data_IF_303714695659
#
_entry.id   IF_303714695659
#
_cell.length_a   1.000
_cell.length_b   1.000
_cell.length_c   1.000
_cell.angle_alpha   90.00
_cell.angle_beta   90.00
_cell.angle_gamma   90.00
#
_symmetry.space_group_name_H-M   'P 1'
#
loop_
_entity.id
_entity.type
_entity.pdbx_description
1 polymer ?
#
# COMPACT_ATOMS: atom_id res chain seq x y z
N UNK A 1 -11.30 22.17 13.90
CA UNK A 1 -10.92 20.58 14.24
C UNK A 1 -11.83 19.64 13.73
N UNK A 2 -11.28 18.46 14.17
CA UNK A 2 -12.22 17.20 13.68
C UNK A 2 -13.65 17.27 13.95
N UNK A 3 -13.87 18.01 15.18
CA UNK A 3 -15.11 18.04 16.13
C UNK A 3 -16.72 18.67 15.10
N UNK A 4 -15.55 19.43 14.20
CA UNK A 4 -17.05 20.19 13.59
C UNK A 4 -17.51 18.75 12.39
N UNK A 5 -17.24 18.54 11.81
CA UNK A 5 -17.73 17.71 11.22
C UNK A 5 -18.40 16.94 11.46
N UNK A 6 -18.85 16.59 12.96
CA UNK A 6 -19.69 15.67 13.35
C UNK A 6 -21.02 16.55 13.27
N UNK A 7 -21.04 17.98 13.31
CA UNK A 7 -21.83 18.85 13.02
C UNK A 7 -22.73 18.86 12.10
N UNK A 8 -22.33 18.86 11.03
CA UNK A 8 -22.33 19.05 9.35
C UNK A 8 -22.81 17.98 8.74
N UNK A 9 -22.74 16.93 8.78
CA UNK A 9 -22.49 16.36 7.71
C UNK A 9 -21.98 16.61 6.17
N UNK A 10 -21.52 17.74 5.76
CA UNK A 10 -20.79 18.35 4.87
C UNK A 10 -19.71 17.54 4.62
N UNK A 11 -19.03 17.29 5.46
CA UNK A 11 -17.61 16.77 5.50
C UNK A 11 -17.43 15.19 4.75
N UNK A 12 -18.92 14.70 4.31
CA UNK A 12 -19.25 13.57 3.72
C UNK A 12 -19.32 13.61 2.76
N UNK A 13 -19.58 14.89 2.31
CA UNK A 13 -20.28 15.23 0.99
C UNK A 13 -18.83 16.03 -0.07
N UNK A 14 -17.83 16.67 1.04
CA UNK A 14 -16.37 17.35 0.75
C UNK A 14 -15.36 15.96 0.95
N UNK A 15 -15.76 14.96 0.26
CA UNK A 15 -13.99 13.92 0.41
C UNK A 15 -13.05 14.45 0.03
N UNK A 16 -12.05 14.34 0.30
CA UNK A 16 -10.75 15.05 0.04
C UNK A 16 -10.71 14.13 -0.94
N UNK A 17 -10.12 15.22 -2.27
CA UNK A 17 -9.77 14.75 -3.63
C UNK A 17 -8.11 15.08 -3.34
N UNK A 18 -7.35 15.02 -2.25
CA UNK A 18 -6.11 15.37 -2.00
C UNK A 18 -5.61 14.67 -0.66
N UNK A 19 -4.77 14.18 -0.89
CA UNK A 19 -3.70 13.72 0.06
C UNK A 19 -3.38 14.86 1.34
N UNK A 20 -3.52 14.81 2.68
CA UNK A 20 -3.22 15.57 3.69
C UNK A 20 -1.85 16.38 3.59
N UNK A 21 -1.78 17.03 3.47
CA UNK A 21 -0.64 18.00 4.00
C UNK A 21 0.80 17.15 3.96
N UNK A 22 1.98 16.91 3.94
CA UNK A 22 3.10 15.99 4.23
C UNK A 22 2.62 14.63 4.09
N UNK A 23 1.53 14.13 4.07
CA UNK A 23 0.88 13.06 3.74
C UNK A 23 2.18 11.72 2.94
N UNK A 24 2.59 10.65 3.24
CA UNK A 24 3.70 10.11 2.71
C UNK A 24 2.88 9.87 1.52
N UNK A 25 1.70 9.02 1.39
CA UNK A 25 1.31 8.82 0.14
C UNK A 25 1.37 9.65 -1.28
N UNK A 26 1.55 11.34 -0.94
CA UNK A 26 2.20 11.39 -1.81
C UNK A 26 3.17 11.41 -2.81
N UNK A 27 4.08 10.50 -1.77
CA UNK A 27 4.98 10.08 -2.43
C UNK A 27 5.48 8.51 -2.68
N UNK A 28 4.39 7.92 -2.15
CA UNK A 28 4.30 6.69 -2.26
C UNK A 28 3.41 6.01 -3.16
N UNK A 29 2.69 7.14 -3.53
CA UNK A 29 1.40 6.43 -4.52
C UNK A 29 2.24 6.81 -6.06
N UNK A 30 3.33 7.75 -6.23
CA UNK A 30 3.90 7.22 -7.56
C UNK A 30 4.44 6.14 -8.09
N UNK A 31 4.14 6.09 -9.17
CA UNK A 31 5.20 4.87 -10.13
C UNK A 31 5.77 6.10 -11.30
N UNK A 32 7.06 5.22 -12.16
CA UNK A 32 8.05 5.01 -12.66
C UNK A 32 6.78 6.06 -14.28
N UNK A 33 7.29 6.84 -14.66
CA UNK A 33 6.84 6.82 -16.33
C UNK A 33 6.52 5.95 -16.89
N UNK A 34 5.44 5.86 -17.57
CA UNK A 34 5.26 4.76 -18.70
C UNK A 34 4.33 3.79 -17.88
N UNK A 35 4.82 3.38 -16.22
CA UNK A 35 4.00 2.63 -15.78
C UNK A 35 3.34 2.73 -15.47
N UNK A 36 1.98 1.64 -14.79
CA UNK A 36 0.83 2.10 -14.37
C UNK A 36 0.63 1.29 -12.91
N UNK A 37 -0.43 1.87 -12.28
CA UNK A 37 -1.04 1.47 -10.76
C UNK A 37 -2.82 1.02 -10.90
N UNK A 38 -2.62 0.42 -9.49
CA UNK A 38 -4.21 0.10 -9.52
C UNK A 38 -3.99 0.73 -7.83
N UNK A 39 -5.20 1.12 -7.69
CA UNK A 39 -5.63 1.34 -6.57
C UNK A 39 -5.84 0.04 -5.20
N UNK A 40 -6.31 0.38 -3.98
CA UNK A 40 -6.49 -0.06 -3.02
C UNK A 40 -7.43 0.39 -2.51
N UNK A 41 -8.07 -0.24 -1.52
CA UNK A 41 -9.38 0.92 -0.54
C UNK A 41 -8.31 1.39 0.77
N UNK A 42 -8.72 2.48 0.48
CA UNK A 42 -8.09 3.62 2.11
C UNK A 42 -7.78 4.81 1.53
N UNK A 43 -6.72 5.63 2.25
CA UNK A 43 -6.49 6.92 1.79
C UNK A 43 -5.92 6.81 0.12
N UNK A 44 -5.32 6.03 -0.16
CA UNK A 44 -4.39 5.53 -1.08
C UNK A 44 -4.96 5.34 -2.77
N UNK A 45 -6.86 5.44 -2.26
CA UNK A 45 -6.96 5.15 -3.29
C UNK A 45 -7.89 6.93 -3.92
N UNK A 46 -7.35 7.95 -2.96
CA UNK A 46 -7.49 9.18 -3.63
C UNK A 46 -6.37 9.01 -4.95
N UNK A 47 -5.40 8.24 -5.27
CA UNK A 47 -4.47 8.28 -6.48
C UNK A 47 -4.94 7.86 -7.76
N UNK A 48 -6.23 7.80 -7.67
CA UNK A 48 -7.33 7.71 -9.46
C UNK A 48 -7.24 8.85 -9.99
N UNK A 49 -7.68 10.24 -8.59
CA UNK A 49 -8.33 11.53 -8.78
C UNK A 49 -6.78 12.23 -9.09
N UNK A 50 -5.23 11.95 -8.89
CA UNK A 50 -4.82 12.55 -9.13
C UNK A 50 -3.61 11.70 -10.72
N UNK A 51 -2.79 13.10 -10.67
CA UNK A 51 -2.17 12.43 -12.35
C UNK A 51 -0.68 11.30 -11.30
N UNK A 52 -1.20 10.52 -11.25
CA UNK A 52 -0.38 9.05 -10.57
C UNK A 52 -0.74 8.05 -11.74
N UNK A 53 -0.98 7.72 -12.63
CA UNK A 53 -1.57 6.69 -13.60
C UNK A 53 -2.24 5.50 -12.97
N UNK A 54 -2.87 5.75 -11.78
CA UNK A 54 -3.38 4.62 -11.67
C UNK A 54 -4.96 4.29 -11.36
N UNK A 55 -5.49 3.22 -12.01
CA UNK A 55 -7.21 2.78 -12.36
C UNK A 55 -7.34 2.09 -11.76
N UNK A 56 -8.48 1.30 -10.98
CA UNK A 56 -8.92 0.40 -11.22
C UNK A 56 -9.03 0.23 -9.80
N UNK A 57 -9.95 -0.69 -9.33
CA UNK A 57 -9.56 -1.11 -7.87
C UNK A 57 -11.07 -2.26 -7.59
N UNK A 58 -10.07 -3.23 -6.45
CA UNK A 58 -11.24 -4.07 -5.80
C UNK A 58 -11.43 -3.61 -4.46
N UNK A 59 -12.62 -4.90 -3.58
CA UNK A 59 -12.27 -4.87 -2.84
C UNK A 59 -11.30 -5.44 -2.13
N UNK A 60 -11.21 -5.27 -0.55
CA UNK A 60 -10.22 -4.81 0.61
C UNK A 60 -10.07 -6.62 0.91
N UNK A 61 -8.87 -6.62 0.13
CA UNK A 61 -7.98 -8.26 0.28
C UNK A 61 -8.29 -9.03 -1.24
N UNK A 62 -9.12 -8.52 -2.19
CA UNK A 62 -8.73 -8.28 -3.57
C UNK A 62 -7.74 -7.80 -4.23
N UNK A 63 -6.85 -7.10 -3.72
CA UNK A 63 -6.32 -6.38 -4.42
C UNK A 63 -4.96 -7.01 -5.47
N UNK A 64 -4.70 -6.53 -6.74
CA UNK A 64 -3.98 -7.49 -7.48
C UNK A 64 -4.94 -8.31 -8.59
N UNK A 65 -6.33 -8.75 -7.81
CA UNK A 65 -7.00 -9.89 -8.33
C UNK A 65 -6.84 -9.62 -10.01
N UNK A 66 -7.67 -8.28 -10.28
CA UNK A 66 -7.70 -8.19 -11.73
C UNK A 66 -6.65 -7.79 -12.53
N UNK A 67 -5.85 -7.38 -11.95
CA UNK A 67 -4.19 -7.95 -12.72
C UNK A 67 -4.14 -9.12 -13.16
N UNK A 68 -3.95 -10.65 -11.75
CA UNK A 68 -3.61 -12.03 -12.30
C UNK A 68 -4.30 -12.64 -13.24
N UNK A 69 -5.61 -11.87 -13.33
CA UNK A 69 -6.69 -12.34 -14.75
C UNK A 69 -6.41 -11.83 -15.98
N UNK A 70 -6.28 -10.35 -15.79
CA UNK A 70 -5.64 -9.40 -17.35
C UNK A 70 -4.05 -10.08 -17.70
N UNK A 71 -3.32 -10.09 -16.82
CA UNK A 71 -2.15 -10.28 -17.66
C UNK A 71 -1.86 -11.03 -18.56
N UNK A 72 -2.28 -12.28 -18.74
CA UNK A 72 -1.72 -13.20 -19.68
C UNK A 72 -2.66 -13.01 -21.35
N UNK A 73 -3.22 -11.88 -21.35
CA UNK A 73 -4.30 -10.92 -22.36
C UNK A 73 -3.47 -9.74 -22.70
N UNK A 74 -2.68 -9.12 -21.90
CA UNK A 74 -2.48 -7.53 -21.97
C UNK A 74 -1.40 -7.50 -22.60
N UNK A 75 -0.94 -6.54 -23.32
CA UNK A 75 0.76 -6.04 -23.39
C UNK A 75 1.51 -5.38 -22.52
N UNK A 76 0.62 -5.11 -21.59
CA UNK A 76 1.24 -4.84 -20.15
C UNK A 76 1.78 -5.50 -19.52
N UNK A 77 3.48 -5.62 -19.21
CA UNK A 77 3.91 -6.69 -18.97
C UNK A 77 4.13 -6.76 -17.18
N UNK A 78 3.65 -5.55 -16.43
CA UNK A 78 4.08 -5.22 -15.15
C UNK A 78 3.04 -3.85 -14.32
N UNK A 79 2.43 -4.12 -13.08
CA UNK A 79 1.69 -2.98 -12.93
C UNK A 79 2.55 -2.91 -11.45
N UNK A 80 1.97 -1.88 -10.75
CA UNK A 80 1.97 -1.42 -9.07
C UNK A 80 1.15 -1.88 -8.83
N UNK A 81 0.27 -1.95 -7.69
CA UNK A 81 -0.83 -2.13 -6.78
C UNK A 81 -0.24 -1.80 -5.19
N UNK A 82 -1.50 -0.40 -5.23
CA UNK A 82 -1.25 -0.26 -3.86
C UNK A 82 -2.12 -0.91 -2.89
N UNK A 83 -2.00 -1.37 -1.68
CA UNK A 83 -2.59 -1.95 -0.98
C UNK A 83 -1.85 -0.97 0.86
N UNK A 84 -3.07 -0.53 1.59
CA UNK A 84 -2.77 -0.07 3.18
C UNK A 84 -2.54 -1.71 4.17
N UNK A 85 -1.66 -1.30 5.34
CA UNK A 85 -1.45 -1.59 5.79
C UNK A 85 -2.35 -2.76 6.75
N UNK A 86 -3.90 -1.89 7.21
CA UNK A 86 -4.94 -2.58 7.34
C UNK A 86 -5.17 -3.42 6.70
N UNK A 87 -5.45 -3.17 5.41
CA UNK A 87 -5.87 -4.10 4.44
C UNK A 87 -5.25 -5.63 4.22
N UNK A 88 -3.76 -5.07 4.43
CA UNK A 88 -2.82 -6.48 4.29
C UNK A 88 -3.21 -7.02 5.50
N UNK A 89 -3.22 -6.62 7.11
CA UNK A 89 -3.46 -7.53 8.20
C UNK A 89 -4.50 -8.26 7.95
N UNK A 90 -5.72 -7.29 7.74
CA UNK A 90 -7.18 -8.32 7.60
C UNK A 90 -7.26 -8.80 6.51
N UNK A 91 -6.70 -8.88 5.10
CA UNK A 91 -7.41 -10.06 4.49
C UNK A 91 -6.40 -9.56 3.38
N UNK A 92 -5.40 -8.27 3.03
CA UNK A 92 -4.67 -8.74 1.71
C UNK A 92 -3.53 -9.12 1.64
N UNK A 93 -2.49 -10.22 2.48
CA UNK A 93 -1.81 -11.16 2.48
C UNK A 93 -2.52 -12.52 2.10
N UNK A 94 -3.98 -12.97 1.85
CA UNK A 94 -4.17 -13.88 0.69
C UNK A 94 -4.21 -13.62 -0.85
N UNK A 95 -4.36 -12.32 -0.94
CA UNK A 95 -3.72 -11.19 -2.44
C UNK A 95 -2.49 -11.39 -2.49
N UNK A 96 -1.65 -10.98 -1.81
CA UNK A 96 -0.15 -11.64 -1.71
C UNK A 96 -0.41 -13.29 -2.70
N UNK A 97 -0.72 -13.64 -1.66
CA UNK A 97 -0.65 -15.58 -1.92
C UNK A 97 -1.09 -15.47 -3.21
N UNK A 98 -2.10 -15.32 -3.52
CA UNK A 98 -2.47 -15.50 -4.69
C UNK A 98 -1.66 -15.20 -5.84
N UNK A 99 -1.37 -13.71 -5.64
CA UNK A 99 -0.37 -13.26 -6.99
C UNK A 99 0.98 -13.66 -7.01
N UNK A 100 1.79 -13.96 -5.73
CA UNK A 100 2.63 -15.16 -5.55
C UNK A 100 2.62 -16.42 -6.79
N UNK A 101 1.27 -17.51 -6.11
CA UNK A 101 0.92 -18.52 -6.94
C UNK A 101 0.34 -18.33 -8.18
N UNK A 102 0.46 -17.37 -9.03
CA UNK A 102 -0.35 -16.92 -10.37
C UNK A 102 0.83 -16.49 -10.92
N UNK A 103 2.12 -16.29 -10.54
CA UNK A 103 3.07 -16.14 -11.58
C UNK A 103 3.53 -14.85 -12.20
N UNK A 104 2.10 -14.22 -11.79
CA UNK A 104 1.98 -12.47 -12.74
C UNK A 104 3.16 -11.33 -12.30
N UNK A 105 3.49 -10.84 -13.11
CA UNK A 105 4.22 -9.70 -12.98
C UNK A 105 4.26 -8.49 -11.88
N UNK A 106 4.05 -7.84 -10.85
CA UNK A 106 3.63 -7.11 -10.01
C UNK A 106 4.55 -6.92 -8.87
N UNK A 107 4.13 -5.23 -8.74
CA UNK A 107 4.60 -4.81 -7.56
C UNK A 107 3.91 -4.32 -6.56
N UNK A 108 3.88 -5.14 -5.40
CA UNK A 108 2.93 -4.40 -4.50
C UNK A 108 3.75 -2.97 -3.69
N UNK A 109 2.68 -2.35 -3.25
CA UNK A 109 2.96 -1.20 -2.17
C UNK A 109 2.17 -1.36 -1.13
N UNK A 110 2.68 -1.92 -0.08
CA UNK A 110 2.32 -1.79 1.27
C UNK A 110 2.40 -0.58 1.99
N UNK A 111 1.26 0.13 1.93
CA UNK A 111 1.12 1.66 2.22
C UNK A 111 1.05 1.42 3.90
N UNK A 112 2.56 1.71 4.82
CA UNK A 112 2.47 1.44 6.24
C UNK A 112 2.23 3.19 7.15
N UNK A 113 1.23 2.73 7.86
CA UNK A 113 0.96 3.88 9.12
C UNK A 113 0.49 3.48 10.09
N UNK A 114 0.70 2.04 10.43
CA UNK A 114 -0.04 1.48 11.51
C UNK A 114 -1.40 1.97 12.17
N UNK A 115 -2.30 2.31 10.89
CA UNK A 115 -3.66 2.65 11.47
C UNK A 115 -4.75 2.18 10.16
N UNK A 116 -5.54 2.49 10.44
CA UNK A 116 -6.96 2.13 9.66
C UNK A 116 -7.33 3.72 9.80
N UNK A 117 -6.49 4.56 9.06
CA UNK A 117 -6.56 6.30 8.87
C UNK A 117 -8.01 6.89 8.40
N UNK A 118 -8.46 6.39 7.41
CA UNK A 118 -9.54 6.74 6.76
C UNK A 118 -10.84 6.37 7.75
N UNK A 119 -11.17 5.75 8.43
CA UNK A 119 -12.55 5.22 8.73
C UNK A 119 -12.45 6.10 11.13
N UNK A 120 -11.35 6.60 10.83
CA UNK A 120 -10.90 7.24 12.56
C UNK A 120 -9.10 6.61 12.95
N UNK A 121 -8.56 6.09 12.08
CA UNK A 121 -7.47 6.23 12.93
C UNK A 121 -7.00 5.28 13.85
N UNK A 122 -8.01 3.89 13.96
CA UNK A 122 -7.88 2.88 14.45
C UNK A 122 -6.08 1.85 14.64
N UNK A 123 -6.09 1.87 15.10
CA UNK A 123 -4.29 0.45 15.09
C UNK A 123 -4.68 -0.72 14.57
N UNK A 124 -3.76 -0.72 13.49
CA UNK A 124 -3.70 -1.97 12.53
C UNK A 124 -2.96 -3.43 14.13
N UNK A 125 -3.86 -4.63 14.31
CA UNK A 125 -3.93 -5.07 15.38
C UNK A 125 -4.55 -5.16 16.59
N UNK A 126 -4.67 -5.88 17.39
CA UNK A 126 -5.21 -5.55 19.18
C UNK A 126 -3.70 -5.88 19.71
N UNK A 127 -2.60 -6.21 19.47
CA UNK A 127 -1.46 -5.73 20.15
C UNK A 127 -0.75 -4.60 20.73
N UNK A 128 -0.07 -4.49 21.80
CA UNK A 128 0.59 -2.95 22.07
C UNK A 128 1.42 -2.83 20.64
N UNK A 129 2.19 -3.96 20.44
CA UNK A 129 3.18 -3.52 19.14
C UNK A 129 2.42 -3.68 17.65
N UNK A 130 0.94 -3.38 17.86
CA UNK A 130 0.44 -3.42 16.60
C UNK A 130 0.89 -4.52 15.08
N UNK A 131 0.99 -4.36 14.02
CA UNK A 131 1.05 -5.00 12.80
C UNK A 131 2.23 -4.32 12.18
N UNK A 132 3.99 -4.86 13.00
CA UNK A 132 5.20 -4.35 12.41
C UNK A 132 5.30 -4.33 11.12
N UNK A 133 6.05 -3.49 10.38
CA UNK A 133 6.80 -3.72 9.22
C UNK A 133 7.54 -4.82 9.14
N UNK A 134 8.13 -5.47 10.36
CA UNK A 134 9.29 -6.53 9.66
C UNK A 134 8.28 -7.59 10.35
N UNK A 135 7.43 -7.73 10.79
CA UNK A 135 5.68 -8.82 10.56
C UNK A 135 5.54 -8.81 9.21
N UNK A 136 5.11 -7.65 8.40
CA UNK A 136 5.05 -7.90 7.13
C UNK A 136 5.91 -8.36 5.88
N UNK A 137 6.79 -8.05 6.12
CA UNK A 137 8.07 -8.35 6.23
C UNK A 137 8.54 -9.79 5.64
N UNK A 138 8.22 -10.40 6.79
CA UNK A 138 8.47 -11.67 7.30
C UNK A 138 7.30 -12.96 6.74
N UNK A 139 5.95 -12.22 6.64
CA UNK A 139 4.66 -12.77 6.02
C UNK A 139 5.23 -12.64 4.80
N UNK A 140 5.98 -11.51 3.81
CA UNK A 140 5.56 -11.61 2.07
C UNK A 140 6.82 -12.67 1.77
N UNK A 141 7.92 -12.59 2.75
CA UNK A 141 8.52 -13.22 2.11
C UNK A 141 8.65 -15.15 2.57
N UNK A 142 7.99 -15.35 3.58
CA UNK A 142 7.12 -16.83 3.52
C UNK A 142 5.91 -17.26 2.34
N UNK A 143 5.52 -15.84 2.02
CA UNK A 143 4.44 -16.54 0.68
C UNK A 143 5.39 -16.39 -0.35
N UNK A 144 6.45 -16.33 -0.44
CA UNK A 144 7.77 -16.41 -2.00
C UNK A 144 7.70 -14.83 -2.40
N UNK A 145 7.59 -14.05 -2.07
CA UNK A 145 8.30 -13.00 -2.46
C UNK A 145 9.62 -12.65 -2.57
N UNK A 146 9.60 -12.32 -4.22
CA UNK A 146 11.26 -12.75 -4.76
C UNK A 146 11.91 -11.71 -3.85
N UNK A 147 11.40 -10.44 -3.95
CA UNK A 147 12.29 -9.02 -3.85
C UNK A 147 11.54 -7.85 -2.79
N UNK A 148 11.86 -7.76 -1.94
CA UNK A 148 11.05 -6.50 -0.56
C UNK A 148 12.39 -5.32 -0.34
N UNK A 149 11.84 -4.42 -0.62
CA UNK A 149 12.23 -3.40 -0.31
C UNK A 149 11.62 -2.37 0.83
N UNK A 150 12.20 -1.68 1.87
CA UNK A 150 11.39 -1.01 2.97
C UNK A 150 11.76 0.35 2.49
N UNK A 151 10.97 1.04 2.51
CA UNK A 151 11.28 2.40 1.85
C UNK A 151 10.16 3.23 3.15
N UNK A 152 11.50 4.11 3.68
CA UNK A 152 10.92 5.16 4.76
C UNK A 152 11.57 6.41 4.46
N UNK A 153 11.31 7.35 5.33
CA UNK A 153 11.96 8.91 5.74
C UNK A 153 12.78 8.99 6.44
N UNK A 154 12.80 7.37 7.72
CA UNK A 154 14.33 7.45 8.19
C UNK A 154 15.25 5.83 7.94
N UNK A 155 15.64 6.07 7.66
CA UNK A 155 16.48 4.06 7.40
C UNK A 155 16.93 4.04 8.36
N UNK A 156 17.34 5.55 9.71
CA UNK A 156 18.02 5.09 10.45
C UNK A 156 17.68 4.33 11.29
N UNK A 157 16.02 4.10 11.63
CA UNK A 157 15.17 3.31 12.50
C UNK A 157 15.61 1.93 12.10
N UNK A 158 16.22 1.14 11.18
CA UNK A 158 16.33 -0.01 10.80
C UNK A 158 17.96 -0.16 10.92
N UNK A 159 18.85 0.71 11.42
CA UNK A 159 20.34 0.34 11.43
C UNK A 159 20.02 -0.34 12.88
N UNK A 160 20.81 -1.65 12.68
CA UNK A 160 21.45 -3.00 13.88
C UNK A 160 19.94 -3.54 13.94
N UNK A 161 18.74 -3.24 13.30
CA UNK A 161 17.87 -4.64 12.85
C UNK A 161 18.39 -5.66 11.94
N UNK A 162 18.08 -7.18 12.96
CA UNK A 162 18.29 -7.94 12.18
C UNK A 162 17.02 -8.31 10.35
N UNK A 163 17.76 -8.12 9.25
CA UNK A 163 17.05 -8.02 8.51
C UNK A 163 16.58 -9.37 7.20
N UNK A 164 16.29 -9.82 7.16
CA UNK A 164 16.08 -10.93 6.37
C UNK A 164 17.19 -10.72 4.90
N UNK A 165 17.69 -12.13 4.69
CA UNK A 165 18.75 -11.79 2.89
C UNK A 165 18.34 -11.33 2.03
N UNK A 166 18.77 -10.38 1.34
CA UNK A 166 18.02 -9.55 0.30
C UNK A 166 16.63 -8.29 0.17
N UNK A 167 16.93 -8.02 1.89
CA UNK A 167 15.65 -7.13 1.92
C UNK A 167 17.03 -6.02 2.05
N UNK A 168 16.42 -5.09 0.94
CA UNK A 168 17.22 -3.23 1.46
C UNK A 168 16.08 -2.26 2.00
N UNK A 169 16.96 -1.29 2.62
CA UNK A 169 16.26 -0.37 3.31
C UNK A 169 16.63 1.13 2.45
N UNK A 170 15.85 1.78 1.90
CA UNK A 170 15.87 2.80 1.23
C UNK A 170 15.18 4.32 1.92
N UNK A 171 15.68 5.29 1.43
CA UNK A 171 15.32 6.45 1.71
C UNK A 171 14.05 7.14 1.01
N UNK A 172 12.73 7.08 1.32
CA UNK A 172 11.56 7.52 0.61
C UNK A 172 12.11 8.27 -0.99
N UNK A 173 12.76 9.46 -0.90
CA UNK A 173 13.18 10.26 -2.28
C UNK A 173 13.48 9.53 -2.90
N UNK A 174 14.04 8.30 -3.08
CA UNK A 174 14.84 7.42 -3.90
C UNK A 174 13.89 6.53 -4.62
N UNK A 175 12.48 7.11 -3.99
CA UNK A 175 11.17 6.50 -5.28
C UNK A 175 11.37 6.46 -6.95
N UNK A 176 11.66 7.92 -7.28
CA UNK A 176 11.61 8.10 -8.34
C UNK A 176 12.33 7.67 -9.66
#
# INVERSE_FOLDING_TARGET
GIRDYKVTGVQTCALPIYFCSGCPHNTGTRVPEGSKAMAGIGCHFMSQWMNRNTAGYTQMGGEGASWMGMAPFVKTSHIFQNIGDGTYFHSGSLAVRAAVASGATMTYKVLYNDAVAMTGGQRVGERPEGHSVLQIMKSCLAEGVQKLVIVTDDPAKYSGVALEPGVTVHHRDELD
#
